data_IF_313934334345
#
_entry.id   IF_313934334345
#
_cell.length_a   1.000
_cell.length_b   1.000
_cell.length_c   1.000
_cell.angle_alpha   90.00
_cell.angle_beta   90.00
_cell.angle_gamma   90.00
#
_symmetry.space_group_name_H-M   'P 1'
#
loop_
_entity.id
_entity.type
_entity.pdbx_description
1 polymer ?
#
# COMPACT_ATOMS: atom_id res chain seq x y z
N UNK A 1 1.66 -40.87 75.21
CA UNK A 1 1.83 -41.68 74.88
C UNK A 1 1.74 -42.52 73.65
N UNK A 2 3.27 -43.08 73.26
CA UNK A 2 3.25 -43.70 72.07
C UNK A 2 2.42 -43.24 70.38
N UNK A 3 3.26 -43.32 69.51
CA UNK A 3 4.50 -44.26 69.30
C UNK A 3 4.24 -44.47 67.56
N UNK A 4 4.89 -44.86 66.86
CA UNK A 4 4.71 -45.40 65.47
C UNK A 4 5.42 -44.58 64.30
N UNK A 5 7.23 -44.88 64.07
CA UNK A 5 7.35 -44.57 62.64
C UNK A 5 6.68 -46.40 62.16
N UNK A 6 6.79 -46.41 60.57
CA UNK A 6 7.63 -46.88 59.44
C UNK A 6 6.94 -47.37 58.34
N UNK A 7 7.74 -47.62 57.58
CA UNK A 7 7.69 -48.16 56.53
C UNK A 7 7.10 -47.83 54.86
N UNK A 8 8.08 -47.04 54.01
CA UNK A 8 8.07 -47.57 52.77
C UNK A 8 7.18 -47.67 51.79
N UNK A 9 7.38 -46.90 50.73
CA UNK A 9 6.17 -46.57 49.90
C UNK A 9 6.49 -45.74 48.75
N UNK A 10 7.63 -46.25 47.76
CA UNK A 10 8.29 -45.43 46.31
C UNK A 10 7.45 -45.55 45.95
N UNK A 11 6.76 -44.55 44.88
CA UNK A 11 5.65 -44.15 43.83
C UNK A 11 6.16 -42.93 43.13
N UNK A 12 6.71 -43.34 41.75
CA UNK A 12 7.23 -41.90 40.96
C UNK A 12 6.08 -41.43 40.61
N UNK A 13 6.16 -40.11 39.91
CA UNK A 13 4.89 -39.51 39.09
C UNK A 13 3.76 -38.64 40.26
N UNK A 14 4.19 -37.54 39.57
CA UNK A 14 3.51 -36.64 38.42
C UNK A 14 3.85 -35.23 38.56
N UNK A 15 4.53 -35.04 37.26
CA UNK A 15 4.04 -34.05 36.46
C UNK A 15 4.62 -32.71 37.36
N UNK A 16 5.65 -32.28 36.98
CA UNK A 16 6.39 -30.61 37.50
C UNK A 16 5.19 -29.72 36.18
N UNK A 17 4.30 -28.81 37.11
CA UNK A 17 3.35 -28.50 36.73
C UNK A 17 4.49 -26.41 36.61
N UNK A 18 4.28 -25.92 35.78
CA UNK A 18 4.50 -24.34 35.15
C UNK A 18 5.97 -23.77 35.40
N UNK A 19 5.80 -23.53 33.90
CA UNK A 19 6.21 -21.66 33.42
C UNK A 19 6.39 -22.07 32.18
N UNK A 20 5.92 -21.36 31.42
CA UNK A 20 5.80 -20.87 30.10
C UNK A 20 6.48 -19.37 30.03
N UNK A 21 8.13 -19.17 30.15
CA UNK A 21 8.37 -17.89 29.49
C UNK A 21 9.06 -17.97 28.70
N UNK A 22 8.40 -17.09 27.27
CA UNK A 22 8.99 -15.92 26.73
C UNK A 22 10.05 -16.85 25.53
N UNK A 23 9.51 -16.44 23.84
CA UNK A 23 10.46 -15.52 23.36
C UNK A 23 9.36 -15.60 21.73
N UNK A 24 8.79 -14.47 22.09
CA UNK A 24 7.98 -13.50 21.21
C UNK A 24 9.12 -13.55 20.26
N UNK A 25 9.18 -14.29 19.07
CA UNK A 25 9.65 -14.01 17.49
C UNK A 25 8.55 -14.20 16.44
N UNK A 26 7.11 -13.20 16.69
CA UNK A 26 6.14 -13.30 15.93
C UNK A 26 6.90 -11.75 14.54
N UNK A 27 7.85 -12.53 13.71
CA UNK A 27 7.42 -12.47 12.38
C UNK A 27 6.33 -12.22 11.47
N UNK A 28 5.54 -11.32 12.45
CA UNK A 28 4.28 -11.27 11.12
C UNK A 28 4.71 -10.43 10.14
N UNK A 29 5.43 -11.59 8.93
CA UNK A 29 4.82 -11.30 7.73
C UNK A 29 3.32 -10.85 7.33
N UNK A 30 3.39 -9.53 7.23
CA UNK A 30 1.72 -9.19 6.76
C UNK A 30 1.70 -9.62 5.42
N UNK A 31 1.23 -10.70 5.18
CA UNK A 31 0.46 -11.06 3.91
C UNK A 31 -0.74 -10.41 3.57
N UNK A 32 -0.31 -9.17 2.97
CA UNK A 32 -1.73 -8.62 2.27
C UNK A 32 -1.58 -9.41 0.91
N UNK A 33 -2.75 -10.34 1.30
CA UNK A 33 -3.20 -10.92 0.41
C UNK A 33 -3.99 -9.65 -0.46
N UNK A 34 -3.72 -9.35 -1.38
CA UNK A 34 -4.68 -8.34 -2.75
C UNK A 34 -4.97 -9.38 -3.83
N UNK A 35 -6.70 -9.89 -3.05
CA UNK A 35 -7.54 -10.13 -3.89
C UNK A 35 -7.96 -9.52 -4.82
N UNK A 36 -7.72 -10.14 -6.08
CA UNK A 36 -7.96 -8.74 -7.30
C UNK A 36 -8.20 -7.68 -7.50
N UNK A 37 -7.00 -7.23 -7.57
CA UNK A 37 -6.56 -6.05 -8.32
C UNK A 37 -6.86 -5.17 -9.23
N UNK A 38 -8.45 -5.39 -9.76
CA UNK A 38 -8.63 -5.42 -10.85
C UNK A 38 -10.38 -4.45 -10.60
N UNK A 39 -10.03 -3.39 -10.45
CA UNK A 39 -11.20 -1.84 -10.71
C UNK A 39 -11.49 -1.74 -11.75
N UNK A 40 -12.81 -0.95 -11.18
CA UNK A 40 -13.65 -0.03 -12.82
C UNK A 40 -13.49 1.15 -12.42
N UNK A 41 -12.98 1.80 -13.26
CA UNK A 41 -12.62 3.20 -13.65
C UNK A 41 -13.88 3.43 -14.30
N UNK A 42 -14.92 4.46 -14.06
CA UNK A 42 -16.04 5.24 -14.66
C UNK A 42 -16.19 6.94 -14.15
N UNK A 43 -15.59 7.80 -14.77
CA UNK A 43 -15.22 9.04 -14.21
C UNK A 43 -16.47 9.58 -15.58
N UNK A 44 -17.15 10.17 -14.99
CA UNK A 44 -17.82 11.29 -16.21
C UNK A 44 -17.98 12.32 -15.90
N UNK A 45 -17.22 13.61 -16.40
CA UNK A 45 -16.86 14.79 -15.82
C UNK A 45 -16.40 15.12 -14.77
N UNK A 46 -15.55 14.57 -13.74
CA UNK A 46 -15.45 14.41 -12.91
C UNK A 46 -13.58 15.30 -12.51
N UNK A 47 -13.83 16.22 -11.84
CA UNK A 47 -12.69 16.88 -11.23
C UNK A 47 -11.30 16.29 -11.30
N UNK A 48 -9.97 16.56 -11.82
CA UNK A 48 -8.80 16.00 -12.17
C UNK A 48 -8.69 15.62 -10.60
N UNK A 49 -8.38 16.77 -9.77
CA UNK A 49 -7.98 16.01 -8.02
C UNK A 49 -9.00 14.86 -7.59
N UNK A 50 -10.33 14.86 -7.69
CA UNK A 50 -10.88 13.91 -7.27
C UNK A 50 -10.27 12.03 -8.05
N UNK A 51 -9.91 12.10 -9.24
CA UNK A 51 -9.42 11.27 -10.20
C UNK A 51 -8.07 10.94 -9.10
N UNK A 52 -7.35 12.33 -9.01
CA UNK A 52 -5.76 11.93 -8.17
C UNK A 52 -5.92 11.01 -7.26
N UNK A 53 -7.08 11.60 -6.25
CA UNK A 53 -7.05 10.99 -4.38
C UNK A 53 -7.44 9.94 -5.09
N UNK A 54 -8.35 9.36 -6.15
CA UNK A 54 -9.07 8.08 -6.43
C UNK A 54 -7.43 7.16 -6.51
N UNK A 55 -6.66 7.86 -7.86
CA UNK A 55 -5.66 6.53 -7.79
C UNK A 55 -4.20 6.77 -6.17
N UNK A 56 -4.63 7.17 -6.12
CA UNK A 56 -3.66 7.30 -4.93
C UNK A 56 -3.65 6.66 -3.94
N UNK A 57 -5.53 6.41 -3.61
CA UNK A 57 -5.58 4.93 -2.27
C UNK A 57 -6.14 3.97 -3.55
N UNK A 58 -6.24 3.81 -4.74
CA UNK A 58 -5.66 2.76 -5.17
C UNK A 58 -4.22 1.86 -5.43
N UNK A 59 -3.54 3.09 -5.55
CA UNK A 59 -2.03 2.68 -5.93
C UNK A 59 -1.40 2.65 -4.27
N UNK A 60 -1.56 3.25 -3.65
CA UNK A 60 -1.21 3.52 -2.03
C UNK A 60 0.01 4.46 -2.12
N UNK A 61 0.56 5.17 -2.87
CA UNK A 61 1.42 6.12 -3.05
C UNK A 61 0.62 7.51 -3.16
N UNK A 62 1.61 7.99 -2.49
CA UNK A 62 1.61 10.12 -2.50
C UNK A 62 1.71 10.55 -3.31
N UNK A 63 0.71 11.69 -3.60
CA UNK A 63 0.87 12.44 -4.62
C UNK A 63 0.96 13.99 -4.39
N UNK A 64 1.69 14.32 -5.19
CA UNK A 64 1.93 16.60 -4.79
C UNK A 64 1.12 16.57 -6.09
N UNK A 65 0.67 17.58 -5.95
CA UNK A 65 0.18 18.40 -7.09
C UNK A 65 0.04 19.91 -6.69
N UNK A 66 0.40 21.48 -8.11
CA UNK A 66 -0.40 22.07 -7.90
C UNK A 66 -1.30 23.09 -8.05
N UNK A 67 -1.71 23.64 -7.60
CA UNK A 67 -2.94 24.65 -7.86
C UNK A 67 -3.58 24.78 -9.70
N UNK A 68 -2.19 24.34 -10.66
CA UNK A 68 -2.35 24.87 -12.10
C UNK A 68 -3.05 23.28 -12.48
N UNK A 69 -3.11 22.34 -11.40
CA UNK A 69 -3.59 20.99 -12.09
C UNK A 69 -5.52 20.82 -11.96
N UNK A 70 -5.84 21.34 -12.38
CA UNK A 70 -7.24 21.56 -12.58
C UNK A 70 -8.13 21.30 -13.66
N UNK A 71 -9.37 21.08 -13.28
CA UNK A 71 -10.03 20.46 -14.74
C UNK A 71 -10.99 19.35 -15.02
N UNK A 72 -11.96 19.16 -15.59
CA UNK A 72 -13.04 18.35 -15.57
C UNK A 72 -12.34 17.07 -16.68
N UNK A 73 -12.56 15.90 -16.35
CA UNK A 73 -12.04 14.79 -17.03
C UNK A 73 -13.05 13.25 -17.39
N UNK A 74 -13.05 13.08 -18.73
CA UNK A 74 -13.85 11.88 -18.45
C UNK A 74 -13.47 10.70 -19.04
N UNK A 75 -13.46 9.25 -18.22
CA UNK A 75 -12.62 8.16 -18.17
C UNK A 75 -13.89 6.97 -18.01
N UNK A 76 -14.02 6.12 -19.67
CA UNK A 76 -14.84 5.68 -19.29
C UNK A 76 -14.31 3.97 -20.08
N UNK A 77 -14.17 3.37 -19.26
CA UNK A 77 -13.51 1.77 -18.82
C UNK A 77 -15.15 0.50 -19.02
N UNK A 78 -14.99 0.39 -20.08
CA UNK A 78 -16.56 -0.76 -20.37
C UNK A 78 -15.57 -2.40 -19.83
N UNK A 79 -14.36 -2.43 -19.40
CA UNK A 79 -14.19 -3.50 -18.62
C UNK A 79 -13.31 -3.12 -17.44
N UNK A 80 -13.36 -4.49 -16.31
CA UNK A 80 -12.63 -4.56 -15.07
C UNK A 80 -11.05 -4.55 -15.70
N UNK A 81 -10.28 -3.39 -14.60
CA UNK A 81 -8.59 -3.18 -15.50
C UNK A 81 -8.08 -3.18 -13.86
N UNK A 82 -6.91 -4.16 -14.03
CA UNK A 82 -5.96 -3.79 -13.22
C UNK A 82 -5.57 -2.37 -12.64
N UNK A 83 -5.09 -2.19 -10.88
CA UNK A 83 -4.39 -1.34 -10.86
C UNK A 83 -3.47 -0.72 -11.03
N UNK A 84 -2.50 -1.57 -12.10
CA UNK A 84 -1.23 -0.88 -12.82
C UNK A 84 -2.05 -0.14 -14.06
N UNK A 85 -3.03 -0.81 -14.92
CA UNK A 85 -3.60 -0.37 -15.52
C UNK A 85 -4.39 0.93 -15.35
N UNK A 86 -5.36 0.43 -14.88
CA UNK A 86 -5.79 2.35 -13.98
C UNK A 86 -4.95 3.30 -13.85
N UNK A 87 -3.44 2.96 -13.02
CA UNK A 87 -2.50 3.99 -13.27
C UNK A 87 -1.98 3.84 -14.40
N UNK A 88 -1.82 3.08 -15.66
CA UNK A 88 -1.79 3.49 -16.92
C UNK A 88 -2.60 4.11 -17.98
N UNK A 89 -3.84 4.47 -17.62
CA UNK A 89 -4.74 5.02 -18.29
C UNK A 89 -4.80 6.67 -17.27
N UNK A 90 -4.54 6.46 -16.19
CA UNK A 90 -4.80 7.93 -15.41
C UNK A 90 -3.22 8.40 -16.07
N UNK A 91 -2.28 8.32 -15.97
CA UNK A 91 -0.88 9.05 -16.69
C UNK A 91 -1.35 9.60 -18.07
N UNK A 92 -2.37 8.61 -18.70
CA UNK A 92 -2.63 8.33 -20.62
C UNK A 92 -3.45 10.34 -20.07
N UNK A 93 -4.65 10.26 -19.44
CA UNK A 93 -5.38 11.63 -19.42
C UNK A 93 -4.99 12.64 -18.72
N UNK A 94 -3.51 12.57 -17.58
CA UNK A 94 -2.61 13.33 -17.22
C UNK A 94 -2.35 14.09 -19.06
N UNK A 95 -1.93 13.32 -19.89
CA UNK A 95 -0.82 13.51 -20.88
C UNK A 95 -2.14 15.07 -21.80
N UNK A 96 -3.31 14.22 -22.28
CA UNK A 96 -4.18 14.65 -22.73
C UNK A 96 -4.57 16.15 -22.30
N UNK A 97 -4.37 16.30 -20.83
CA UNK A 97 -4.84 17.67 -20.05
C UNK A 97 -3.62 18.53 -20.09
N UNK A 98 -2.17 17.72 -20.89
CA UNK A 98 -1.13 18.34 -20.29
C UNK A 98 -0.14 18.59 -19.39
N UNK A 99 -0.72 17.53 -18.42
CA UNK A 99 -0.02 17.47 -17.09
C UNK A 99 0.97 16.03 -17.52
N UNK A 100 1.74 15.38 -16.43
CA UNK A 100 2.77 14.10 -16.30
C UNK A 100 2.72 14.04 -14.67
N UNK A 101 2.94 12.62 -14.54
CA UNK A 101 3.70 12.41 -13.29
C UNK A 101 5.16 12.10 -13.11
N UNK A 102 5.30 12.62 -12.02
CA UNK A 102 7.51 12.33 -12.15
C UNK A 102 7.24 11.99 -10.48
N UNK A 103 8.70 11.02 -10.75
CA UNK A 103 8.66 10.61 -9.58
C UNK A 103 9.72 11.22 -8.56
N UNK A 104 9.49 12.12 -7.27
CA UNK A 104 10.16 12.49 -6.46
C UNK A 104 11.07 11.60 -5.17
N UNK A 105 11.92 12.52 -4.48
CA UNK A 105 12.56 11.79 -3.43
C UNK A 105 11.44 11.29 -3.12
N UNK A 106 11.80 10.05 -1.87
CA UNK A 106 11.15 9.07 -0.92
C UNK A 106 9.92 8.67 -1.19
N UNK A 107 9.87 8.30 -2.59
CA UNK A 107 8.71 7.79 -3.35
C UNK A 107 7.10 8.51 -3.38
N UNK A 108 7.45 9.35 -3.56
CA UNK A 108 6.19 10.20 -3.87
C UNK A 108 6.34 10.72 -5.43
N UNK A 109 4.92 10.46 -5.89
CA UNK A 109 4.85 11.19 -7.33
C UNK A 109 4.01 12.61 -7.41
N UNK A 110 5.12 13.80 -8.16
CA UNK A 110 4.43 14.83 -8.06
C UNK A 110 3.31 14.93 -9.76
N UNK A 111 2.56 15.32 -9.55
CA UNK A 111 2.14 16.23 -11.33
C UNK A 111 2.81 17.72 -11.56
N UNK A 112 2.89 17.33 -12.44
CA UNK A 112 3.20 18.19 -13.16
C UNK A 112 2.95 19.07 -14.37
N UNK A 113 3.37 20.12 -14.85
CA UNK A 113 2.79 20.46 -16.17
C UNK A 113 3.51 19.89 -17.33
N UNK A 114 3.62 19.13 -18.39
CA UNK A 114 4.77 18.10 -19.43
C UNK A 114 5.60 19.33 -19.62
N UNK A 115 5.55 20.06 -19.77
CA UNK A 115 6.75 21.55 -20.26
C UNK A 115 7.99 21.56 -19.09
N UNK A 116 7.43 21.35 -18.07
CA UNK A 116 8.15 21.59 -16.79
C UNK A 116 8.92 20.21 -16.17
N UNK A 117 8.10 18.88 -16.83
CA UNK A 117 8.81 17.60 -16.57
C UNK A 117 9.42 16.76 -17.41
N UNK A 118 9.78 18.45 -18.87
CA UNK A 118 10.98 17.70 -19.47
C UNK A 118 12.34 18.51 -18.72
N UNK A 119 11.74 19.60 -18.14
CA UNK A 119 12.89 20.53 -17.32
C UNK A 119 13.69 19.35 -16.52
N UNK A 120 12.51 19.06 -15.89
CA UNK A 120 12.96 18.25 -14.61
C UNK A 120 13.52 16.60 -14.49
N UNK A 121 13.16 16.38 -15.96
CA UNK A 121 14.01 14.76 -16.33
C UNK A 121 15.45 14.96 -16.90
N UNK A 122 15.53 15.89 -16.95
CA UNK A 122 17.54 16.25 -16.95
C UNK A 122 17.91 15.88 -15.47
N UNK A 123 17.12 16.63 -14.65
CA UNK A 123 18.00 16.16 -13.36
C UNK A 123 17.51 14.93 -12.28
N UNK A 124 16.92 14.01 -13.48
CA UNK A 124 16.26 12.59 -12.79
C UNK A 124 17.18 11.50 -13.18
N UNK A 125 18.05 12.25 -14.94
CA UNK A 125 19.02 11.06 -15.33
C UNK A 125 20.35 11.62 -14.25
N UNK A 126 20.88 11.33 -13.19
CA UNK A 126 22.09 11.32 -12.64
C UNK A 126 22.10 10.11 -12.15
N UNK A 127 22.97 9.20 -12.68
CA UNK A 127 23.68 7.83 -11.67
C UNK A 127 23.86 6.87 -12.82
#
# INVERSE_FOLDING_TARGET
MRGGVFFQGLLCAVAVLALPMASSAQRGATEIEVEDGMVQLDFNDVELTVVIDTIAKLSGTNFIYDDRVRGRVTIVSPSKISTEQAYAVFESVLQVKGFTTVRGPAGVVKVIPIREAKESNIETVEG
#
